data_IF_962374589221
#
_entry.id   IF_962374589221
#
_cell.length_a   1.000
_cell.length_b   1.000
_cell.length_c   1.000
_cell.angle_alpha   90.00
_cell.angle_beta   90.00
_cell.angle_gamma   90.00
#
_symmetry.space_group_name_H-M   'P 1'
#
loop_
_entity.id
_entity.type
_entity.pdbx_description
1 polymer ?
#
# COMPACT_ATOMS: atom_id res chain seq x y z
N UNK A 1 -19.33 -17.77 15.16
CA UNK A 1 -19.34 -16.95 13.84
C UNK A 1 -18.60 -16.81 12.92
N UNK A 2 -19.48 -17.31 10.92
CA UNK A 2 -19.00 -17.47 10.27
C UNK A 2 -18.15 -16.34 10.02
N UNK A 3 -17.17 -16.44 9.55
CA UNK A 3 -15.84 -15.67 9.36
C UNK A 3 -16.49 -14.90 7.80
N UNK A 4 -16.60 -13.81 7.36
CA UNK A 4 -16.80 -13.40 6.13
C UNK A 4 -15.66 -13.32 5.14
N UNK A 5 -15.17 -14.45 4.93
CA UNK A 5 -13.76 -14.66 4.21
C UNK A 5 -13.97 -14.77 2.48
N UNK A 6 -15.14 -14.41 2.28
CA UNK A 6 -15.77 -13.58 0.42
C UNK A 6 -15.78 -12.15 0.28
N UNK A 7 -15.84 -11.28 1.18
CA UNK A 7 -16.09 -10.02 0.79
C UNK A 7 -15.09 -8.86 0.31
N UNK A 8 -14.88 -8.88 -0.53
CA UNK A 8 -13.59 -8.22 -1.00
C UNK A 8 -14.25 -6.63 -0.95
N UNK A 9 -13.10 -5.81 -0.80
CA UNK A 9 -13.34 -4.27 -0.51
C UNK A 9 -14.03 -3.73 -1.96
N UNK A 10 -13.80 -3.89 -3.11
CA UNK A 10 -14.59 -3.76 -4.19
C UNK A 10 -16.26 -3.78 -4.18
N UNK A 11 -16.69 -4.85 -3.29
CA UNK A 11 -17.77 -5.14 -2.88
C UNK A 11 -18.60 -4.48 -2.18
N UNK A 12 -17.60 -3.46 -0.93
CA UNK A 12 -18.48 -2.49 -0.36
C UNK A 12 -18.33 -1.43 -0.94
N UNK A 13 -19.37 -1.28 -1.37
CA UNK A 13 -20.02 0.52 -2.16
C UNK A 13 -19.21 1.35 -0.64
N UNK A 14 -18.96 2.22 -1.45
CA UNK A 14 -18.33 3.96 -0.92
C UNK A 14 -19.90 5.01 -1.34
N UNK A 15 -20.33 6.02 -0.29
CA UNK A 15 -20.89 7.06 -0.77
C UNK A 15 -20.01 8.07 -1.99
N UNK A 16 -20.27 7.67 -2.94
CA UNK A 16 -20.02 8.28 -4.28
C UNK A 16 -20.28 10.22 -3.60
N UNK A 17 -18.85 11.03 -4.31
CA UNK A 17 -18.94 12.40 -3.91
C UNK A 17 -19.40 13.02 -2.74
N UNK A 18 -19.35 12.04 -1.60
CA UNK A 18 -19.35 12.50 -0.31
C UNK A 18 -18.07 12.78 0.14
N UNK A 19 -17.52 13.58 1.15
CA UNK A 19 -16.34 13.65 1.75
C UNK A 19 -16.99 13.10 3.58
N UNK A 20 -16.02 11.87 3.46
CA UNK A 20 -15.99 10.84 4.38
C UNK A 20 -15.31 11.46 5.62
N UNK A 21 -15.52 10.68 6.80
CA UNK A 21 -15.16 11.58 8.38
C UNK A 21 -13.78 11.42 8.65
N UNK A 22 -12.87 10.74 7.78
CA UNK A 22 -11.47 10.99 7.68
C UNK A 22 -10.92 11.73 6.30
N UNK A 23 -11.94 12.85 5.81
CA UNK A 23 -11.28 13.80 5.13
C UNK A 23 -11.38 12.90 3.36
N UNK A 24 -11.64 11.78 3.37
CA UNK A 24 -11.63 11.07 1.88
C UNK A 24 -12.71 11.22 1.19
N UNK A 25 -12.63 11.06 -0.44
CA UNK A 25 -13.83 11.23 -0.84
C UNK A 25 -13.87 9.94 -2.13
N UNK A 26 -14.31 9.10 -2.40
CA UNK A 26 -15.09 8.15 -3.37
C UNK A 26 -15.68 8.80 -4.46
N UNK A 27 -15.19 8.79 -5.91
CA UNK A 27 -15.59 9.29 -7.00
C UNK A 27 -15.33 8.10 -8.28
N UNK A 28 -16.36 8.40 -9.11
CA UNK A 28 -16.01 7.59 -10.52
C UNK A 28 -15.70 8.60 -11.49
N UNK A 29 -14.48 8.42 -11.89
CA UNK A 29 -14.20 9.38 -13.36
C UNK A 29 -14.20 8.87 -14.41
N UNK A 30 -15.10 8.83 -15.27
CA UNK A 30 -14.73 7.82 -16.32
C UNK A 30 -14.10 8.20 -17.65
N UNK A 31 -13.93 9.71 -17.62
CA UNK A 31 -13.30 10.40 -18.73
C UNK A 31 -12.09 11.39 -17.88
N UNK A 32 -10.84 11.84 -19.26
CA UNK A 32 -9.69 12.50 -18.48
C UNK A 32 -10.38 13.77 -18.47
N UNK A 33 -11.60 14.11 -19.02
CA UNK A 33 -12.68 15.57 -18.50
C UNK A 33 -12.85 15.73 -17.15
N UNK A 34 -13.58 14.79 -17.17
CA UNK A 34 -13.76 14.66 -15.87
C UNK A 34 -13.11 14.64 -14.62
N UNK A 35 -11.63 13.81 -14.93
CA UNK A 35 -10.61 13.21 -13.80
C UNK A 35 -10.24 15.19 -13.97
N UNK A 36 -9.60 15.86 -14.69
CA UNK A 36 -9.41 17.42 -14.51
C UNK A 36 -10.38 18.39 -14.15
N UNK A 37 -11.34 18.06 -14.44
CA UNK A 37 -12.48 18.86 -13.49
C UNK A 37 -12.42 18.68 -11.92
N UNK A 38 -12.83 17.39 -11.52
CA UNK A 38 -12.63 16.96 -10.60
C UNK A 38 -11.05 17.35 -9.56
N UNK A 39 -10.17 17.25 -10.28
CA UNK A 39 -8.70 17.59 -9.58
C UNK A 39 -8.63 19.06 -9.87
N UNK A 40 -8.95 19.55 -10.61
CA UNK A 40 -8.99 21.09 -10.65
C UNK A 40 -10.03 21.78 -9.35
N UNK A 41 -10.89 21.35 -9.01
CA UNK A 41 -11.77 22.06 -7.93
C UNK A 41 -11.24 21.58 -6.47
N UNK A 42 -10.38 20.29 -6.41
CA UNK A 42 -10.30 19.64 -4.85
C UNK A 42 -8.77 19.24 -4.90
N UNK A 43 -7.55 20.00 -6.20
CA UNK A 43 -6.46 19.85 -5.66
C UNK A 43 -6.08 20.44 -4.65
N UNK A 44 -6.62 21.75 -4.01
CA UNK A 44 -6.23 22.05 -2.49
C UNK A 44 -6.86 21.12 -0.93
N UNK A 45 -7.96 20.33 -1.49
CA UNK A 45 -8.31 19.54 -0.16
C UNK A 45 -7.87 17.83 -0.10
N UNK A 46 -7.11 17.59 -1.21
CA UNK A 46 -6.24 16.32 -1.39
C UNK A 46 -5.11 16.30 -1.44
N UNK A 47 -4.39 15.50 -0.42
CA UNK A 47 -2.86 15.27 -0.47
C UNK A 47 -2.19 14.27 -1.22
N UNK A 48 -2.76 13.12 -1.43
CA UNK A 48 -2.59 11.72 -2.12
C UNK A 48 -4.00 11.13 -2.45
N UNK A 49 -3.73 9.99 -3.38
CA UNK A 49 -4.76 10.01 -3.73
C UNK A 49 -5.03 7.98 -4.09
N UNK A 50 -5.61 6.96 -4.85
CA UNK A 50 -5.72 5.77 -5.33
C UNK A 50 -6.75 5.46 -6.35
N UNK A 51 -6.31 5.17 -7.14
CA UNK A 51 -7.19 4.71 -8.57
C UNK A 51 -7.28 3.07 -8.77
N UNK A 52 -8.65 2.84 -9.40
CA UNK A 52 -8.56 1.23 -9.58
C UNK A 52 -8.16 1.39 -11.19
N UNK A 53 -7.24 0.10 -11.39
CA UNK A 53 -6.76 -0.19 -12.75
C UNK A 53 -7.73 -1.09 -13.31
N UNK A 54 -6.96 -0.90 -14.56
CA UNK A 54 -7.94 -1.79 -15.77
C UNK A 54 -7.74 -3.67 -15.29
N UNK A 55 -8.58 -4.27 -14.36
CA UNK A 55 -8.10 -5.93 -14.38
C UNK A 55 -9.16 -6.46 -14.13
N UNK A 56 -9.41 -7.74 -15.03
CA UNK A 56 -10.38 -8.93 -14.82
C UNK A 56 -11.03 -9.31 -13.30
N UNK A 57 -10.39 -9.10 -12.16
CA UNK A 57 -10.67 -9.56 -10.85
C UNK A 57 -10.21 -8.33 -10.08
N UNK A 58 -11.05 -7.09 -9.90
CA UNK A 58 -10.39 -6.54 -9.10
C UNK A 58 -10.88 -6.48 -7.85
N UNK A 59 -9.78 -6.10 -6.62
CA UNK A 59 -9.81 -6.39 -4.98
C UNK A 59 -10.04 -4.97 -4.42
N UNK A 60 -9.90 -4.17 -4.93
CA UNK A 60 -9.93 -2.94 -4.30
C UNK A 60 -10.57 -1.73 -5.10
N UNK A 61 -10.35 -1.63 -5.86
CA UNK A 61 -11.22 -0.63 -7.04
C UNK A 61 -11.42 -1.21 -8.06
N UNK A 62 -12.58 -0.75 -8.52
CA UNK A 62 -12.61 -0.75 -10.54
C UNK A 62 -12.03 0.12 -11.34
N UNK A 63 -11.45 0.14 -12.41
CA UNK A 63 -11.61 0.73 -13.01
C UNK A 63 -11.81 1.90 -13.08
N UNK A 64 -11.75 3.79 -13.71
CA UNK A 64 -12.37 4.25 -13.22
C UNK A 64 -12.64 5.19 -11.55
N UNK A 65 -12.77 4.17 -10.72
CA UNK A 65 -13.23 4.74 -9.11
C UNK A 65 -11.89 5.04 -8.81
N UNK A 66 -11.87 6.52 -8.32
CA UNK A 66 -10.86 6.75 -7.28
C UNK A 66 -11.31 7.15 -6.02
N UNK A 67 -10.38 7.36 -4.91
CA UNK A 67 -10.32 7.59 -3.99
C UNK A 67 -9.98 8.68 -4.00
N UNK A 68 -9.82 9.74 -3.23
CA UNK A 68 -8.50 10.88 -2.50
C UNK A 68 -8.81 11.14 -1.04
N UNK A 69 -7.82 11.55 -0.54
CA UNK A 69 -8.00 11.96 0.97
C UNK A 69 -6.38 12.89 1.04
N UNK A 70 -6.69 13.54 2.41
CA UNK A 70 -6.08 14.28 2.83
C UNK A 70 -4.22 13.43 3.23
N UNK A 71 -4.42 12.08 3.77
CA UNK A 71 -3.47 11.72 4.11
C UNK A 71 -3.29 10.07 3.10
N UNK A 72 -1.78 9.58 3.61
CA UNK A 72 -1.71 8.21 2.81
C UNK A 72 -2.39 6.95 3.91
N UNK A 73 -2.49 7.40 5.14
CA UNK A 73 -3.63 6.55 6.16
C UNK A 73 -5.05 6.35 5.44
N UNK A 74 -5.22 7.70 5.31
CA UNK A 74 -6.83 8.14 4.51
C UNK A 74 -7.29 7.27 3.42
N UNK A 75 -6.64 7.13 2.69
CA UNK A 75 -6.74 6.44 1.38
C UNK A 75 -6.55 5.12 1.90
N UNK A 76 -5.20 4.58 2.03
CA UNK A 76 -5.41 3.23 2.39
C UNK A 76 -6.89 2.35 3.29
N UNK A 77 -7.31 3.32 4.63
CA UNK A 77 -7.91 3.10 5.24
C UNK A 77 -9.63 3.41 4.08
N UNK A 78 -9.80 3.59 3.62
CA UNK A 78 -10.83 3.79 2.65
C UNK A 78 -10.61 2.98 1.39
N UNK A 79 -9.99 2.57 0.56
CA UNK A 79 -9.44 1.43 -0.31
C UNK A 79 -9.53 0.22 0.19
N UNK A 80 -8.63 -0.36 1.10
CA UNK A 80 -9.20 -1.80 2.07
C UNK A 80 -10.02 -1.70 2.67
N UNK A 81 -10.97 -0.74 3.07
CA UNK A 81 -12.28 -1.09 3.52
C UNK A 81 -12.12 -1.39 4.94
N UNK A 82 -11.22 -0.93 5.64
CA UNK A 82 -10.52 -0.90 7.15
C UNK A 82 -11.32 -1.70 7.97
N UNK A 83 -12.41 -1.10 8.42
CA UNK A 83 -13.08 -0.76 9.93
C UNK A 83 -14.23 -1.54 9.37
N UNK A 84 -14.70 -2.12 8.21
CA UNK A 84 -15.71 -3.00 7.63
C UNK A 84 -15.63 -4.41 7.23
N UNK A 85 -14.35 -4.66 6.84
CA UNK A 85 -13.48 -5.88 6.78
C UNK A 85 -12.91 -6.25 8.17
N UNK A 86 -12.64 -5.62 9.12
CA UNK A 86 -12.19 -5.49 10.31
C UNK A 86 -10.51 -5.88 10.38
N UNK A 87 -10.20 -5.55 8.85
CA UNK A 87 -8.46 -5.20 9.01
C UNK A 87 -7.91 -4.78 10.26
N UNK A 88 -7.08 -5.59 10.63
CA UNK A 88 -6.14 -4.68 11.97
C UNK A 88 -5.06 -4.91 11.88
N UNK A 89 -4.72 -5.11 13.52
CA UNK A 89 -2.94 -5.35 13.56
C UNK A 89 -3.15 -6.94 14.47
N UNK A 90 -1.72 -7.05 14.30
CA UNK A 90 -1.47 -8.34 15.11
C UNK A 90 -0.12 -8.65 15.94
N UNK A 91 0.49 -8.93 16.69
CA UNK A 91 2.26 -8.99 17.03
C UNK A 91 2.70 -10.52 16.71
N UNK A 92 2.64 -10.63 15.80
CA UNK A 92 3.24 -12.40 15.11
C UNK A 92 4.50 -12.54 16.36
N UNK A 93 3.96 -13.12 17.11
CA UNK A 93 5.57 -13.55 18.70
C UNK A 93 6.18 -14.89 18.18
N UNK A 94 7.02 -14.70 16.60
CA UNK A 94 7.64 -15.42 16.23
C UNK A 94 8.63 -16.57 17.17
N UNK A 95 8.99 -15.90 18.35
CA UNK A 95 9.78 -16.75 19.54
C UNK A 95 8.75 -17.65 20.47
N UNK A 96 7.81 -17.49 20.28
CA UNK A 96 6.62 -18.40 21.07
C UNK A 96 6.09 -19.33 19.51
N UNK A 97 5.68 -18.75 18.22
CA UNK A 97 5.04 -19.97 17.14
C UNK A 97 6.10 -20.55 16.81
N UNK A 98 7.31 -20.01 16.25
CA UNK A 98 8.10 -20.81 15.95
C UNK A 98 9.70 -20.59 16.30
N UNK A 99 9.78 -21.19 17.52
CA UNK A 99 11.44 -21.16 18.25
C UNK A 99 12.35 -21.39 17.59
N UNK A 100 12.43 -22.01 16.69
CA UNK A 100 13.49 -22.80 15.96
C UNK A 100 13.78 -21.74 15.17
N UNK A 101 12.92 -21.32 14.37
CA UNK A 101 13.31 -20.35 12.88
C UNK A 101 13.47 -18.77 13.99
N UNK A 102 12.97 -18.76 15.04
CA UNK A 102 13.78 -17.38 15.91
C UNK A 102 15.09 -18.08 16.25
N UNK A 103 15.52 -18.77 16.63
CA UNK A 103 16.98 -19.09 17.59
C UNK A 103 17.68 -19.34 16.29
N UNK A 104 17.47 -19.54 14.99
CA UNK A 104 18.30 -20.12 13.66
C UNK A 104 18.69 -18.49 13.17
N UNK A 105 17.76 -17.01 13.08
CA UNK A 105 17.76 -16.06 13.23
C UNK A 105 19.59 -15.40 13.57
N UNK A 106 19.32 -15.31 14.98
CA UNK A 106 20.76 -14.91 15.89
C UNK A 106 21.94 -15.72 15.33
N UNK A 107 21.59 -16.83 15.35
CA UNK A 107 22.65 -18.34 14.79
C UNK A 107 23.18 -17.83 13.48
N UNK A 108 22.32 -17.55 12.38
CA UNK A 108 22.68 -16.71 11.20
C UNK A 108 23.94 -15.39 11.21
N UNK A 109 22.99 -14.87 12.10
CA UNK A 109 23.35 -13.55 12.11
C UNK A 109 25.18 -13.81 12.66
N UNK A 110 25.59 -14.33 14.05
CA UNK A 110 26.96 -14.67 14.36
C UNK A 110 28.10 -15.16 13.33
N UNK A 111 27.27 -16.46 12.75
CA UNK A 111 28.07 -17.21 11.47
C UNK A 111 27.80 -16.19 10.51
N UNK A 112 27.35 -15.29 9.95
CA UNK A 112 27.57 -14.50 8.54
C UNK A 112 29.09 -13.52 9.54
N UNK A 113 28.73 -13.48 10.59
CA UNK A 113 30.34 -12.52 10.83
C UNK A 113 31.19 -12.79 11.08
N UNK A 114 31.07 -14.22 11.67
CA UNK A 114 32.36 -15.20 11.90
C UNK A 114 32.89 -15.86 10.23
N UNK A 115 32.13 -15.91 8.77
CA UNK A 115 32.26 -16.14 8.03
C UNK A 115 33.36 -14.96 7.32
N UNK A 116 32.60 -13.57 7.12
CA UNK A 116 33.33 -12.37 6.86
C UNK A 116 34.43 -11.72 7.13
N UNK A 117 34.54 -12.63 8.68
CA UNK A 117 35.71 -12.56 9.21
C UNK A 117 36.88 -13.63 9.04
N UNK A 118 36.61 -14.72 8.83
CA UNK A 118 37.20 -15.28 7.99
C UNK A 118 38.01 -15.21 6.65
N UNK A 119 37.09 -14.46 5.87
CA UNK A 119 37.35 -14.06 4.35
C UNK A 119 37.86 -13.00 4.60
N UNK A 120 38.61 -12.12 5.81
CA UNK A 120 38.88 -10.67 5.86
C UNK A 120 38.09 -9.72 5.30
N UNK A 121 36.99 -10.13 4.99
CA UNK A 121 35.52 -9.14 4.36
C UNK A 121 34.94 -7.83 5.49
N UNK A 122 34.98 -8.84 6.81
CA UNK A 122 34.78 -7.86 7.54
C UNK A 122 35.25 -6.55 8.18
N UNK A 123 34.71 -5.17 8.06
CA UNK A 123 35.28 -4.41 8.29
C UNK A 123 34.83 -3.61 9.38
N UNK A 124 35.11 -1.91 10.30
CA UNK A 124 34.82 -1.97 10.99
C UNK A 124 33.54 -1.15 11.43
N UNK A 125 33.21 -0.89 9.93
CA UNK A 125 31.55 0.02 10.28
C UNK A 125 30.82 -1.15 9.96
N UNK A 126 30.79 -2.62 9.35
CA UNK A 126 30.27 -3.99 9.68
C UNK A 126 30.08 -4.06 11.25
N UNK A 127 31.11 -4.06 12.27
CA UNK A 127 31.42 -4.27 13.36
C UNK A 127 30.81 -3.87 14.23
N UNK A 128 30.65 -1.88 13.73
CA UNK A 128 30.07 -1.38 14.14
C UNK A 128 28.18 -1.57 14.49
N UNK A 129 27.55 -2.31 13.41
CA UNK A 129 26.52 -2.16 12.86
C UNK A 129 26.26 -3.29 13.47
N UNK A 130 26.75 -4.30 13.47
CA UNK A 130 26.31 -6.00 14.01
C UNK A 130 26.36 -5.39 15.54
N UNK A 131 27.36 -4.65 16.19
CA UNK A 131 27.06 -4.02 17.75
C UNK A 131 25.58 -3.66 18.14
N UNK A 132 25.55 -2.50 17.27
CA UNK A 132 24.17 -2.05 17.18
C UNK A 132 22.88 -2.58 17.20
N UNK A 133 23.35 -3.48 16.33
CA UNK A 133 21.84 -4.80 15.74
C UNK A 133 21.90 -5.43 17.16
N UNK A 134 23.09 -5.99 17.52
CA UNK A 134 23.06 -6.93 18.57
C UNK A 134 22.68 -6.26 19.99
N UNK A 135 22.29 -5.05 20.30
CA UNK A 135 22.09 -4.16 21.15
C UNK A 135 20.54 -3.88 21.50
N UNK A 136 20.18 -4.18 19.96
CA UNK A 136 18.56 -3.41 19.47
C UNK A 136 17.91 -4.50 19.28
N UNK A 137 18.44 -5.42 18.74
CA UNK A 137 17.44 -7.05 18.46
C UNK A 137 18.68 -8.15 19.05
N UNK A 138 18.50 -8.60 20.65
CA UNK A 138 18.31 -9.69 21.46
C UNK A 138 17.60 -10.17 21.16
N UNK A 139 17.58 -11.52 22.09
CA UNK A 139 16.91 -12.58 21.83
C UNK A 139 15.49 -12.12 22.79
N UNK A 140 15.95 -11.71 23.51
CA UNK A 140 14.86 -10.93 24.42
C UNK A 140 14.14 -10.10 24.17
N UNK A 141 14.70 -9.11 23.36
CA UNK A 141 14.20 -7.60 23.09
C UNK A 141 12.91 -7.90 21.24
N UNK A 142 13.73 -9.05 20.68
CA UNK A 142 13.36 -9.12 19.14
C UNK A 142 13.00 -10.70 19.24
N UNK A 143 11.65 -10.41 20.02
CA UNK A 143 10.51 -11.82 19.27
C UNK A 143 10.10 -11.91 18.44
N UNK A 144 9.64 -10.97 17.90
CA UNK A 144 8.57 -10.94 16.44
C UNK A 144 8.66 -9.77 15.81
N UNK A 145 6.89 -9.60 15.10
CA UNK A 145 6.81 -7.94 14.48
C UNK A 145 5.53 -7.74 14.31
N UNK A 146 5.33 -6.58 14.34
CA UNK A 146 4.13 -5.95 13.72
C UNK A 146 3.24 -6.40 12.42
N UNK A 147 2.58 -7.28 12.26
CA UNK A 147 1.93 -7.70 11.09
C UNK A 147 0.45 -6.93 10.83
N UNK A 148 -0.46 -7.02 9.47
CA UNK A 148 -1.67 -6.52 9.18
C UNK A 148 -2.68 -8.09 9.00
N UNK A 149 -3.26 -8.16 10.04
CA UNK A 149 -4.32 -9.26 10.20
C UNK A 149 -5.83 -8.96 9.23
N UNK A 150 -6.77 -9.94 8.68
CA UNK A 150 -7.65 -10.60 8.24
C UNK A 150 -7.70 -9.77 6.94
N UNK A 151 -6.21 -9.37 5.81
CA UNK A 151 -6.46 -8.91 4.75
C UNK A 151 -7.41 -9.17 3.40
N UNK A 152 -7.33 -8.50 2.56
CA UNK A 152 -8.77 -8.91 1.64
C UNK A 152 -8.40 -10.03 1.03
N UNK A 153 -8.89 -11.60 0.16
CA UNK A 153 -9.23 -12.02 -0.24
C UNK A 153 -7.57 -13.26 0.54
N UNK A 154 -7.91 -12.69 1.52
CA UNK A 154 -6.28 -14.00 2.10
C UNK A 154 -5.27 -13.66 2.21
N UNK A 155 -5.20 -12.25 1.30
CA UNK A 155 -3.43 -12.46 1.35
C UNK A 155 -2.52 -12.64 2.52
N UNK A 156 -1.55 -13.15 2.71
CA UNK A 156 -0.70 -13.61 3.33
C UNK A 156 0.13 -12.13 4.15
N UNK A 157 -0.07 -11.75 5.08
CA UNK A 157 0.88 -10.79 5.97
C UNK A 157 2.52 -11.33 5.48
N UNK A 158 2.84 -12.47 5.54
CA UNK A 158 4.37 -12.13 5.59
C UNK A 158 5.08 -11.74 4.05
N UNK A 159 3.83 -11.99 3.23
CA UNK A 159 4.43 -11.54 2.02
C UNK A 159 3.45 -10.60 1.17
N UNK A 160 2.95 -9.47 2.09
CA UNK A 160 1.90 -8.75 1.98
C UNK A 160 3.02 -6.76 1.13
N UNK A 161 4.20 -7.00 1.90
CA UNK A 161 5.18 -6.14 1.86
C UNK A 161 5.95 -6.35 0.75
N UNK A 162 6.85 -5.94 -0.18
CA UNK A 162 7.33 -5.89 -1.65
C UNK A 162 9.00 -6.44 -1.06
N UNK A 163 9.94 -7.13 -0.76
CA UNK A 163 10.67 -7.56 0.06
C UNK A 163 12.21 -6.76 -0.34
N UNK A 164 11.89 -6.17 -1.97
CA UNK A 164 12.81 -5.29 -2.45
C UNK A 164 12.52 -3.87 -2.27
N UNK A 165 11.64 -3.16 -1.53
CA UNK A 165 11.51 -1.98 -0.97
C UNK A 165 12.00 -2.05 0.58
N UNK A 166 12.77 -1.25 1.08
CA UNK A 166 12.64 -0.72 2.37
C UNK A 166 11.87 -0.59 3.28
N UNK A 167 11.31 -1.62 4.68
CA UNK A 167 10.77 -1.18 5.37
C UNK A 167 10.96 -1.16 6.85
N UNK A 168 10.15 0.20 7.97
CA UNK A 168 10.47 0.12 9.00
C UNK A 168 9.67 -1.36 9.55
N UNK A 169 10.82 -2.20 10.11
CA UNK A 169 10.34 -4.05 11.36
C UNK A 169 9.56 -2.89 12.10
N UNK A 170 8.86 -3.39 12.46
CA UNK A 170 7.97 -2.79 13.77
C UNK A 170 7.98 -4.06 14.82
N UNK A 171 9.02 -4.56 15.77
CA UNK A 171 9.25 -5.13 16.53
C UNK A 171 8.65 -5.10 17.78
N UNK A 172 8.39 -4.15 18.47
CA UNK A 172 8.43 -3.95 19.26
C UNK A 172 7.06 -4.37 20.36
N UNK A 173 6.96 -4.76 21.23
CA UNK A 173 5.22 -5.75 21.21
C UNK A 173 4.12 -4.60 21.96
N UNK A 174 5.29 -3.95 22.72
CA UNK A 174 4.11 -2.72 23.64
C UNK A 174 3.85 -1.74 22.42
N UNK A 175 4.57 -1.24 21.51
CA UNK A 175 4.17 -0.41 20.55
C UNK A 175 2.17 -0.26 20.77
N UNK A 176 2.19 1.22 20.57
CA UNK A 176 0.24 0.90 20.45
C UNK A 176 -0.17 0.94 19.35
N UNK A 177 -1.35 0.06 19.56
CA UNK A 177 -2.00 -0.55 18.13
C UNK A 177 -2.41 0.22 17.21
N UNK A 178 -2.82 1.65 17.74
CA UNK A 178 -3.21 2.89 16.97
C UNK A 178 -1.70 3.02 16.21
N UNK A 179 -0.52 3.23 16.47
CA UNK A 179 0.21 3.35 15.99
C UNK A 179 0.89 2.91 15.07
N UNK A 180 1.18 1.20 15.30
CA UNK A 180 1.27 0.73 14.14
C UNK A 180 0.53 0.23 13.31
N UNK A 181 -0.53 0.23 13.21
CA UNK A 181 -2.12 0.48 12.66
C UNK A 181 -1.66 1.68 11.37
N UNK A 182 -1.23 2.90 11.91
CA UNK A 182 -1.06 4.28 10.90
C UNK A 182 0.53 3.72 10.23
N UNK A 183 1.30 2.96 10.87
CA UNK A 183 3.03 3.08 10.32
C UNK A 183 2.64 1.99 9.12
N UNK A 184 1.86 0.87 9.90
CA UNK A 184 1.34 0.00 8.31
C UNK A 184 0.76 0.36 7.45
N UNK A 185 -0.40 0.95 7.56
CA UNK A 185 -1.01 1.81 6.76
C UNK A 185 -0.08 2.68 6.16
N UNK A 186 1.00 3.90 6.27
CA UNK A 186 1.73 4.26 5.97
C UNK A 186 2.50 3.63 4.39
N UNK A 187 3.16 2.47 4.96
CA UNK A 187 3.75 1.67 4.61
C UNK A 187 3.03 1.07 3.21
N UNK A 188 1.89 0.83 3.52
CA UNK A 188 1.06 0.11 2.59
C UNK A 188 1.01 1.02 1.41
N UNK A 189 0.63 2.39 1.72
CA UNK A 189 0.60 3.30 0.75
C UNK A 189 1.98 3.06 -0.06
N UNK A 190 3.35 3.33 0.40
CA UNK A 190 4.37 3.79 -0.44
C UNK A 190 5.06 2.42 -0.91
N UNK A 191 4.86 1.40 -0.49
CA UNK A 191 4.88 -0.08 -1.10
C UNK A 191 4.54 0.18 -2.46
N UNK A 192 3.17 0.03 -2.23
CA UNK A 192 2.04 0.11 -3.27
C UNK A 192 2.46 1.01 -4.25
N UNK A 193 2.59 2.40 -4.32
CA UNK A 193 3.13 3.67 -5.07
C UNK A 193 4.51 2.80 -5.90
N UNK A 194 5.55 2.33 -5.17
CA UNK A 194 7.07 1.91 -5.36
C UNK A 194 6.70 0.31 -6.55
N UNK A 195 5.76 -0.22 -6.23
CA UNK A 195 5.67 -1.41 -6.72
C UNK A 195 4.48 -1.53 -7.65
N UNK A 196 5.03 -2.67 -8.69
CA UNK A 196 3.91 -2.72 -9.93
C UNK A 196 2.92 -3.69 -9.58
N UNK A 197 2.19 -3.18 -8.31
CA UNK A 197 1.08 -4.05 -7.68
C UNK A 197 0.38 -3.45 -9.26
N UNK A 198 -0.64 -4.53 -9.97
CA UNK A 198 -1.42 -4.36 -11.08
C UNK A 198 -2.99 -4.31 -10.43
N UNK A 199 -3.04 -3.79 -9.67
CA UNK A 199 -4.67 -3.80 -8.74
C UNK A 199 -5.01 -2.41 -8.53
N UNK A 200 -4.24 -1.36 -8.31
CA UNK A 200 -4.03 0.26 -8.00
C UNK A 200 -2.65 0.65 -8.29
N UNK A 201 -3.47 2.40 -8.67
CA UNK A 201 -2.20 3.36 -9.07
C UNK A 201 -2.44 4.08 -7.88
N UNK A 202 -1.14 4.72 -7.19
CA UNK A 202 -0.83 5.38 -5.93
C UNK A 202 -0.22 6.39 -6.26
N UNK A 203 -0.89 7.56 -5.50
CA UNK A 203 -0.78 9.23 -6.41
C UNK A 203 -0.73 10.00 -4.98
N UNK A 204 0.08 10.70 -5.03
CA UNK A 204 0.04 12.27 -4.48
C UNK A 204 -0.29 13.30 -5.56
N UNK A 205 -0.35 14.42 -4.83
CA UNK A 205 -0.82 15.89 -5.68
C UNK A 205 0.11 15.96 -7.24
N UNK A 206 1.70 15.43 -7.25
CA UNK A 206 2.38 15.37 -8.48
C UNK A 206 2.04 14.12 -9.44
N UNK A 207 1.61 13.65 -8.70
CA UNK A 207 2.00 12.27 -9.68
C UNK A 207 0.37 11.93 -10.42
N UNK A 208 -0.52 12.47 -9.46
CA UNK A 208 -2.08 12.68 -10.11
C UNK A 208 -1.91 13.86 -11.53
N UNK A 209 -0.89 14.56 -11.45
CA UNK A 209 -0.38 16.02 -12.39
C UNK A 209 -0.35 15.82 -13.13
N UNK A 210 0.58 14.34 -13.23
CA UNK A 210 1.79 13.59 -14.30
C UNK A 210 0.45 12.96 -14.84
N UNK A 211 -0.41 11.90 -14.21
CA UNK A 211 -1.17 10.92 -14.94
C UNK A 211 -2.39 12.13 -16.20
N UNK A 212 -2.49 13.03 -15.68
CA UNK A 212 -3.39 14.11 -16.62
C UNK A 212 -2.69 14.36 -17.50
N UNK A 213 -1.11 15.16 -16.82
CA UNK A 213 -0.20 15.61 -18.36
C UNK A 213 0.45 14.12 -19.42
N UNK A 214 0.11 13.19 -18.67
CA UNK A 214 0.28 11.78 -19.83
C UNK A 214 -1.05 11.40 -20.28
N UNK A 215 -1.90 11.35 -19.98
CA UNK A 215 -3.42 10.95 -20.90
C UNK A 215 -3.43 12.30 -21.97
N UNK A 216 -3.36 13.65 -21.53
CA UNK A 216 -3.03 14.51 -22.49
C UNK A 216 -2.44 14.30 -23.66
N UNK A 217 -0.90 13.75 -23.61
CA UNK A 217 0.00 13.81 -24.62
C UNK A 217 -0.56 12.71 -25.27
N UNK A 218 -1.17 11.61 -24.96
CA UNK A 218 -1.44 10.26 -25.54
C UNK A 218 -2.47 10.99 -26.59
N UNK A 219 -4.10 11.42 -25.80
CA UNK A 219 -4.77 12.25 -26.91
C UNK A 219 -4.19 12.88 -27.60
N UNK A 220 -3.78 13.78 -27.50
CA UNK A 220 -2.88 15.25 -28.29
C UNK A 220 -1.63 14.01 -29.82
N UNK A 221 -1.52 12.94 -28.92
CA UNK A 221 -0.73 12.27 -30.46
C UNK A 221 -1.72 11.23 -30.87
N UNK A 222 -2.78 11.17 -30.98
CA UNK A 222 -4.07 10.18 -31.25
C UNK A 222 -3.72 9.14 -30.94
N UNK A 223 -3.36 9.02 -30.08
CA UNK A 223 -3.05 7.18 -29.56
C UNK A 223 -4.45 7.16 -28.73
N UNK A 224 -4.50 6.13 -28.11
CA UNK A 224 -5.72 5.67 -26.85
C UNK A 224 -5.67 6.36 -25.38
N UNK A 225 -6.37 6.84 -25.19
CA UNK A 225 -6.18 7.43 -23.50
C UNK A 225 -7.26 7.51 -22.47
N UNK A 226 -7.04 7.95 -21.13
CA UNK A 226 -7.61 7.03 -19.74
C UNK A 226 -9.40 8.10 -20.82
N UNK A 227 -10.01 6.59 -20.56
CA UNK A 227 -11.41 6.97 -20.76
C UNK A 227 -12.32 7.82 -22.17
N UNK A 228 -11.65 7.27 -23.13
CA UNK A 228 -11.89 7.33 -24.51
C UNK A 228 -13.03 6.94 -24.76
N UNK A 229 -13.37 5.78 -24.62
CA UNK A 229 -14.36 4.67 -25.07
C UNK A 229 -15.64 4.95 -24.00
N UNK A 230 -15.44 6.17 -22.90
CA UNK A 230 -16.71 6.67 -22.33
C UNK A 230 -16.99 8.07 -23.33
N UNK A 231 -16.35 8.84 -23.75
CA UNK A 231 -16.65 9.77 -24.96
C UNK A 231 -17.57 9.36 -25.82
N UNK A 232 -18.48 9.81 -26.02
CA UNK A 232 -19.27 10.26 -27.13
C UNK A 232 -18.57 10.33 -28.19
N UNK A 233 -18.37 9.36 -28.98
CA UNK A 233 -18.37 9.92 -30.69
C UNK A 233 -19.58 10.32 -31.03
N UNK A 234 -19.12 11.63 -31.59
CA UNK A 234 -20.13 12.18 -32.66
C UNK A 234 -20.06 11.73 -33.85
N UNK A 235 -21.44 10.84 -34.09
CA UNK A 235 -21.84 10.54 -35.27
C UNK A 235 -21.56 11.18 -36.39
N UNK A 236 -20.74 10.51 -37.20
CA UNK A 236 -19.94 11.02 -38.70
C UNK A 236 -21.24 11.67 -39.47
N UNK A 237 -21.60 12.48 -39.44
CA UNK A 237 -22.22 13.07 -40.07
C UNK A 237 -21.86 12.17 -41.88
N UNK A 238 -22.86 11.40 -42.31
CA UNK A 238 -22.90 10.94 -43.45
C UNK A 238 -23.62 11.92 -44.00
N UNK A 239 -22.56 13.18 -44.83
CA UNK A 239 -22.44 13.95 -46.35
C UNK A 239 -22.75 13.05 -47.82
#
# INVERSE_FOLDING_TARGET
MKKNQNLLPVDLKLPERVLMAEGTMFVVLPTLAELERFWAEHRGQFGFACEGVATAKPTFLREYEWIFGPSKVSVVRAAMRWDQLNVGCEFYDRAVDDPIVHEAFFHDRDELRRSQMLRSRWTCEDEKAYREDCARRSRTSYRGWWQLKNLPRGYDPDTWFNPAIPHEELFDPNMPEVEVARKLQEQTFDDWKQSDVDQLGYHDRESVDETIAYWRREEAAGCDYYGREHERTPAYAVG
#
